data_IF_381015934310
#
_entry.id   IF_381015934310
#
_cell.length_a   1.000
_cell.length_b   1.000
_cell.length_c   1.000
_cell.angle_alpha   90.00
_cell.angle_beta   90.00
_cell.angle_gamma   90.00
#
_symmetry.space_group_name_H-M   'P 1'
#
loop_
_entity.id
_entity.type
_entity.pdbx_description
1 polymer ?
#
# COMPACT_ATOMS: atom_id res chain seq x y z
N UNK A 1 -25.24 -1.95 -10.78
CA UNK A 1 -24.39 -3.24 -11.32
C UNK A 1 -23.43 -4.02 -10.79
N UNK A 2 -23.86 -5.12 -9.87
CA UNK A 2 -23.06 -5.92 -9.21
C UNK A 2 -22.53 -6.72 -10.45
N UNK A 3 -20.79 -7.21 -10.28
CA UNK A 3 -19.97 -8.03 -10.63
C UNK A 3 -19.48 -8.35 -8.88
N UNK A 4 -19.67 -10.14 -9.42
CA UNK A 4 -19.26 -11.23 -9.15
C UNK A 4 -18.13 -11.23 -8.38
N UNK A 5 -17.16 -11.66 -7.10
CA UNK A 5 -15.97 -12.36 -7.01
C UNK A 5 -15.37 -13.22 -7.28
N UNK A 6 -14.57 -13.40 -8.76
CA UNK A 6 -14.23 -14.41 -8.65
C UNK A 6 -12.59 -15.01 -7.91
N UNK A 7 -12.93 -16.11 -6.72
CA UNK A 7 -11.46 -16.27 -6.45
C UNK A 7 -10.84 -17.53 -6.92
N UNK A 8 -10.00 -17.41 -7.04
CA UNK A 8 -9.09 -18.52 -7.92
C UNK A 8 -7.45 -18.30 -7.25
N UNK A 9 -7.33 -19.11 -6.15
CA UNK A 9 -5.62 -19.58 -5.79
C UNK A 9 -4.64 -18.75 -5.76
N UNK A 10 -4.96 -17.54 -5.88
CA UNK A 10 -3.87 -16.34 -5.70
C UNK A 10 -5.06 -15.78 -4.50
N UNK A 11 -4.41 -15.56 -3.03
CA UNK A 11 -5.60 -14.93 -2.25
C UNK A 11 -6.24 -13.69 -2.43
N UNK A 12 -6.09 -13.18 -3.64
CA UNK A 12 -6.37 -11.67 -4.04
C UNK A 12 -7.88 -10.75 -3.71
N UNK A 13 -7.11 -10.66 -2.07
CA UNK A 13 -8.34 -9.59 -1.53
C UNK A 13 -8.77 -8.46 -2.24
N UNK A 14 -9.61 -8.69 -3.07
CA UNK A 14 -10.49 -7.82 -4.29
C UNK A 14 -11.42 -6.50 -3.02
N UNK A 15 -11.06 -5.50 -3.16
CA UNK A 15 -11.95 -4.29 -2.45
C UNK A 15 -12.63 -3.70 -3.22
N UNK A 16 -13.38 -4.12 -3.54
CA UNK A 16 -14.90 -3.19 -4.28
C UNK A 16 -16.21 -2.99 -3.26
N UNK A 17 -15.88 -1.92 -2.61
CA UNK A 17 -17.22 -0.87 -2.13
C UNK A 17 -16.95 -0.37 -0.86
N UNK A 18 -17.40 1.24 -0.92
CA UNK A 18 -17.33 2.18 0.65
C UNK A 18 -15.99 2.50 0.40
N UNK A 19 -15.50 4.03 -0.35
CA UNK A 19 -14.93 4.92 -0.57
C UNK A 19 -15.26 6.18 0.90
N UNK A 20 -15.45 4.97 2.04
CA UNK A 20 -15.19 6.28 3.03
C UNK A 20 -14.18 5.83 4.17
N UNK A 21 -13.16 5.97 4.51
CA UNK A 21 -11.81 5.74 5.57
C UNK A 21 -10.73 5.36 5.01
N UNK A 22 -9.77 5.68 5.82
CA UNK A 22 -8.60 4.80 6.02
C UNK A 22 -8.31 3.60 5.61
N UNK A 23 -8.00 3.76 4.60
CA UNK A 23 -7.22 2.20 3.89
C UNK A 23 -6.50 1.49 4.54
N UNK A 24 -5.69 1.97 5.86
CA UNK A 24 -4.89 1.82 6.70
C UNK A 24 -5.20 0.86 7.49
N UNK A 25 -6.48 1.06 7.99
CA UNK A 25 -7.17 0.16 8.79
C UNK A 25 -7.68 -1.14 8.69
N UNK A 26 -8.26 -1.35 7.27
CA UNK A 26 -8.26 -2.75 6.69
C UNK A 26 -6.83 -3.48 5.89
N UNK A 27 -6.14 -2.72 5.30
CA UNK A 27 -4.82 -3.07 5.49
C UNK A 27 -3.90 -4.10 6.33
N UNK A 28 -4.07 -3.28 8.04
CA UNK A 28 -3.34 -3.64 9.01
C UNK A 28 -4.42 -4.77 9.35
N UNK A 29 -5.22 -5.00 8.91
CA UNK A 29 -6.39 -6.10 9.73
C UNK A 29 -5.61 -7.48 8.32
N UNK A 30 -5.91 -7.01 7.33
CA UNK A 30 -6.10 -8.52 6.32
C UNK A 30 -4.50 -8.52 5.73
N UNK A 31 -3.56 -7.59 5.83
CA UNK A 31 -2.04 -7.77 5.58
C UNK A 31 -1.54 -9.55 6.45
N UNK A 32 -1.76 -9.65 7.53
CA UNK A 32 -0.99 -10.73 7.93
C UNK A 32 -1.41 -11.98 7.46
N UNK A 33 -2.70 -12.04 7.04
CA UNK A 33 -3.03 -13.38 6.56
C UNK A 33 -3.25 -13.21 5.28
N UNK A 34 -2.54 -12.39 4.49
CA UNK A 34 -1.86 -12.92 3.12
C UNK A 34 -0.88 -13.75 3.17
N UNK A 35 -0.62 -14.85 2.21
CA UNK A 35 -0.18 -15.94 1.82
C UNK A 35 1.66 -15.59 1.84
N UNK A 36 2.69 -16.02 2.83
CA UNK A 36 3.59 -15.85 3.32
C UNK A 36 4.22 -16.36 2.09
N UNK A 37 4.58 -17.35 0.99
CA UNK A 37 4.96 -17.46 -0.13
C UNK A 37 4.43 -16.47 -1.52
N UNK A 38 4.71 -15.35 -1.00
CA UNK A 38 4.36 -14.22 -2.08
C UNK A 38 3.47 -13.90 -2.28
N UNK A 39 2.21 -13.52 -1.21
CA UNK A 39 0.61 -13.44 -1.78
C UNK A 39 0.65 -11.95 -1.87
N UNK A 40 -0.33 -11.77 -2.40
CA UNK A 40 -0.23 -10.03 -3.16
C UNK A 40 -1.44 -9.17 -2.79
N UNK A 41 -1.43 -8.11 -1.65
CA UNK A 41 -2.78 -7.32 -1.45
C UNK A 41 -2.72 -5.99 -2.73
N UNK A 42 -4.00 -5.84 -3.26
CA UNK A 42 -4.31 -5.41 -4.53
C UNK A 42 -4.93 -3.81 -3.83
N UNK A 43 -4.44 -3.15 -4.56
CA UNK A 43 -5.66 -1.54 -4.02
C UNK A 43 -5.69 -0.77 -5.30
N UNK A 44 -7.10 -1.19 -5.70
CA UNK A 44 -7.93 -0.62 -6.92
C UNK A 44 -8.66 0.96 -6.32
N UNK A 45 -8.93 1.18 -7.26
CA UNK A 45 -9.39 2.94 -7.68
C UNK A 45 -8.47 3.72 -6.68
N UNK A 46 -7.43 3.82 -7.06
CA UNK A 46 -6.28 5.17 -6.31
C UNK A 46 -6.72 6.22 -6.79
N UNK A 47 -7.81 6.72 -7.91
CA UNK A 47 -7.49 8.17 -8.56
C UNK A 47 -8.98 8.75 -7.42
N UNK A 48 -9.62 7.70 -6.57
CA UNK A 48 -10.59 8.31 -5.42
C UNK A 48 -10.22 8.76 -4.28
N UNK A 49 -8.57 8.76 -4.16
CA UNK A 49 -7.39 9.49 -2.90
C UNK A 49 -7.69 11.22 -3.50
N UNK A 50 -7.88 11.35 -4.58
CA UNK A 50 -8.10 13.08 -5.09
C UNK A 50 -9.59 13.37 -5.09
N UNK A 51 -10.65 12.62 -4.64
CA UNK A 51 -12.34 12.81 -4.84
C UNK A 51 -11.78 13.26 -3.46
N UNK A 52 -12.92 14.95 -3.11
CA UNK A 52 -13.78 15.16 -1.80
C UNK A 52 -14.65 14.17 -1.31
N UNK A 53 -15.34 14.18 -2.28
CA UNK A 53 -16.43 12.94 -1.76
C UNK A 53 -16.34 11.71 -1.44
N UNK A 54 -14.82 11.45 -1.71
CA UNK A 54 -13.98 10.37 -1.23
C UNK A 54 -13.59 10.17 0.30
N UNK A 55 -13.25 11.27 0.32
CA UNK A 55 -12.31 12.17 1.65
C UNK A 55 -11.01 11.92 1.03
N UNK A 56 -10.61 12.31 -0.36
CA UNK A 56 -9.35 12.99 -1.01
C UNK A 56 -9.69 14.35 -0.44
N UNK A 57 -8.41 14.76 -1.04
CA UNK A 57 -7.64 16.47 -1.28
C UNK A 57 -7.74 17.36 -2.29
N UNK A 58 -7.76 16.18 -3.59
CA UNK A 58 -7.19 16.91 -5.15
C UNK A 58 -8.37 16.95 -5.35
N UNK A 59 -8.93 18.63 -5.26
CA UNK A 59 -9.63 19.04 -6.38
C UNK A 59 -8.52 19.47 -7.11
N UNK A 60 -8.77 18.92 -8.49
CA UNK A 60 -8.38 19.63 -10.02
C UNK A 60 -9.04 21.04 -9.80
N UNK A 61 -8.04 22.03 -9.01
CA UNK A 61 -7.97 23.20 -9.60
C UNK A 61 -7.37 23.86 -10.70
N UNK A 62 -8.03 23.90 -12.15
CA UNK A 62 -6.98 24.67 -13.15
C UNK A 62 -6.04 22.90 -13.93
N UNK A 63 -7.04 21.51 -14.02
CA UNK A 63 -5.89 20.93 -14.47
C UNK A 63 -4.82 20.62 -13.45
N UNK A 64 -4.09 20.71 -12.47
CA UNK A 64 -2.96 20.42 -12.12
C UNK A 64 -3.39 19.42 -10.60
N UNK A 65 -2.73 18.51 -10.48
CA UNK A 65 -2.82 17.72 -9.09
C UNK A 65 -1.98 18.53 -7.86
N UNK A 66 -2.90 19.12 -7.21
CA UNK A 66 -2.52 19.63 -5.61
C UNK A 66 -1.82 18.42 -5.23
N UNK A 67 -0.81 18.35 -4.32
CA UNK A 67 0.08 16.73 -4.13
C UNK A 67 -1.58 16.65 -2.73
N UNK A 68 -1.92 15.19 -3.18
CA UNK A 68 -2.59 14.36 -2.05
C UNK A 68 -2.28 13.95 -0.98
N UNK A 69 -0.77 14.18 -1.16
CA UNK A 69 0.60 13.86 0.06
C UNK A 69 0.56 14.74 0.77
N UNK A 70 -0.74 15.96 0.89
CA UNK A 70 -0.83 16.88 2.53
C UNK A 70 -2.48 16.62 2.76
N UNK A 71 -2.77 15.29 2.65
CA UNK A 71 -4.02 14.71 3.62
C UNK A 71 -3.02 13.40 3.91
N UNK A 72 -2.83 13.70 5.56
CA UNK A 72 -2.84 12.30 6.59
C UNK A 72 -3.76 11.30 6.24
N UNK A 73 -3.74 10.45 5.50
CA UNK A 73 -5.18 9.37 5.59
C UNK A 73 -5.49 8.77 4.09
N UNK A 74 -5.12 9.46 3.13
CA UNK A 74 -5.44 8.93 2.15
C UNK A 74 -4.58 7.29 1.59
N UNK A 75 -5.34 6.84 0.76
CA UNK A 75 -4.28 5.38 0.26
C UNK A 75 -3.14 6.20 -0.63
N UNK A 76 -2.97 7.15 -1.12
CA UNK A 76 -1.78 7.29 -1.80
C UNK A 76 -0.69 7.59 -0.75
N UNK A 77 -0.84 8.65 0.04
CA UNK A 77 -0.46 8.80 1.53
C UNK A 77 0.09 7.46 1.82
N UNK A 78 -0.84 6.85 2.35
CA UNK A 78 -0.39 5.24 2.95
C UNK A 78 0.36 4.64 2.13
N UNK A 79 -0.08 4.87 1.03
CA UNK A 79 1.38 4.16 -0.36
C UNK A 79 2.34 4.52 -0.41
N UNK A 80 3.05 6.21 -0.07
CA UNK A 80 3.92 6.87 0.30
C UNK A 80 4.55 6.33 1.62
N UNK A 81 4.27 6.20 2.38
CA UNK A 81 4.41 5.77 3.89
C UNK A 81 5.11 4.71 3.44
N UNK A 82 4.58 3.05 2.73
CA UNK A 82 4.82 1.90 2.83
C UNK A 82 6.22 1.38 1.18
N UNK A 83 6.46 2.77 0.63
CA UNK A 83 7.53 2.98 0.03
C UNK A 83 8.80 2.79 1.11
N UNK A 84 8.42 4.01 1.91
CA UNK A 84 9.63 4.44 2.94
C UNK A 84 9.97 2.86 3.53
N UNK A 85 8.97 2.25 4.00
CA UNK A 85 8.83 0.88 4.35
C UNK A 85 9.93 -0.47 4.04
N UNK A 86 9.48 -0.24 2.59
CA UNK A 86 10.31 -1.21 1.72
C UNK A 86 11.59 -0.76 1.57
N UNK A 87 12.00 0.59 1.75
CA UNK A 87 13.25 1.31 1.51
C UNK A 87 14.02 1.13 2.69
N UNK A 88 13.48 0.94 3.49
CA UNK A 88 14.07 1.01 5.33
C UNK A 88 15.45 0.87 5.45
N UNK A 89 15.65 -0.43 5.11
CA UNK A 89 16.98 -0.90 5.27
C UNK A 89 17.82 -0.17 4.07
N UNK A 90 17.62 0.02 2.46
CA UNK A 90 18.94 0.93 2.29
C UNK A 90 18.59 2.47 2.85
N UNK A 91 17.51 3.08 2.84
CA UNK A 91 17.62 4.18 4.06
C UNK A 91 18.61 4.03 5.02
N UNK A 92 19.23 3.17 5.91
CA UNK A 92 19.84 3.01 6.97
C UNK A 92 20.79 2.38 6.44
N UNK A 93 21.56 1.77 5.66
CA UNK A 93 22.14 1.12 5.32
C UNK A 93 23.20 1.11 4.13
N UNK A 94 22.75 2.31 3.33
CA UNK A 94 23.23 1.92 1.63
C UNK A 94 22.75 0.88 1.14
N UNK A 95 22.48 0.31 1.41
CA UNK A 95 22.20 -0.95 0.51
C UNK A 95 20.98 -1.43 0.54
N UNK A 96 20.18 -2.14 -0.99
CA UNK A 96 19.01 -2.14 -0.83
C UNK A 96 18.84 -3.68 -0.48
N UNK A 97 19.72 -4.89 0.20
CA UNK A 97 19.36 -5.88 0.30
C UNK A 97 19.21 -6.39 1.84
N UNK A 98 18.24 -7.02 2.09
CA UNK A 98 18.12 -8.06 3.64
C UNK A 98 19.58 -8.42 4.21
N UNK A 99 20.32 -8.74 3.59
CA UNK A 99 21.63 -9.11 3.82
C UNK A 99 22.08 -8.64 5.00
N UNK A 100 22.34 -6.93 5.07
CA UNK A 100 22.84 -5.68 5.25
C UNK A 100 21.70 -5.57 6.88
N UNK A 101 20.77 -6.56 6.98
CA UNK A 101 20.15 -6.47 8.14
C UNK A 101 20.78 -6.73 9.05
N UNK A 102 21.04 -5.62 10.72
CA UNK A 102 21.85 -6.38 11.44
C UNK A 102 21.19 -6.08 12.96
N UNK A 103 20.87 -7.32 14.01
CA UNK A 103 19.95 -7.32 14.92
C UNK A 103 19.45 -5.88 15.45
N UNK A 104 20.28 -4.89 15.65
CA UNK A 104 19.44 -3.82 15.76
C UNK A 104 18.48 -3.08 15.26
N UNK A 105 19.04 -2.82 13.79
CA UNK A 105 18.51 -2.58 12.66
C UNK A 105 16.98 -3.61 12.81
N UNK A 106 17.05 -4.87 12.52
CA UNK A 106 16.00 -5.78 12.96
C UNK A 106 14.94 -5.38 13.48
N UNK A 107 15.06 -4.99 14.90
CA UNK A 107 14.62 -4.67 16.27
C UNK A 107 13.93 -3.47 15.85
N UNK A 108 14.26 -2.56 14.83
CA UNK A 108 13.54 -1.66 14.92
C UNK A 108 12.88 -1.11 13.45
N UNK A 109 12.63 -2.28 12.61
CA UNK A 109 12.05 -2.78 11.57
C UNK A 109 10.55 -2.95 12.10
N UNK A 110 9.86 -2.16 11.15
CA UNK A 110 8.08 -2.19 11.32
C UNK A 110 7.53 -3.60 10.66
N UNK A 111 6.38 -4.16 10.79
CA UNK A 111 5.72 -4.89 10.12
C UNK A 111 5.80 -4.95 8.78
N UNK A 112 5.95 -4.46 8.21
CA UNK A 112 5.63 -3.37 7.14
C UNK A 112 7.34 -4.09 6.40
N UNK A 113 8.38 -3.45 6.91
CA UNK A 113 9.65 -3.38 6.55
C UNK A 113 10.22 -5.07 6.17
N UNK A 114 9.83 -5.30 7.52
CA UNK A 114 10.03 -6.96 7.74
C UNK A 114 9.11 -7.75 6.37
N UNK A 115 7.88 -7.49 5.99
CA UNK A 115 7.25 -8.72 5.16
C UNK A 115 6.87 -7.72 3.95
N UNK A 116 6.80 -6.99 3.47
CA UNK A 116 6.78 -6.43 2.39
C UNK A 116 7.42 -6.33 1.11
N UNK A 117 7.96 -7.11 0.31
CA UNK A 117 8.78 -7.44 -0.64
C UNK A 117 8.89 -6.20 -1.56
N UNK A 118 7.67 -5.49 -2.39
CA UNK A 118 7.51 -4.43 -3.74
C UNK A 118 5.78 -4.45 -3.15
N UNK A 119 6.11 -2.77 -3.92
CA UNK A 119 4.76 -2.43 -4.81
C UNK A 119 5.23 -1.68 -6.06
N UNK A 120 3.98 -2.06 -6.99
CA UNK A 120 4.14 -1.95 -8.33
C UNK A 120 2.71 -1.30 -8.32
N UNK A 121 3.13 0.32 -8.97
CA UNK A 121 1.85 1.42 -9.48
C UNK A 121 1.90 0.92 -10.93
N UNK A 122 0.49 1.14 -11.10
CA UNK A 122 -0.28 1.06 -12.35
C UNK A 122 -1.16 2.34 -12.46
N UNK A 123 -1.86 3.06 -13.36
CA UNK A 123 -2.88 3.83 -13.64
C UNK A 123 -3.95 3.28 -12.81
N UNK A 124 -4.30 3.92 -11.41
CA UNK A 124 -5.35 3.64 -10.00
C UNK A 124 -5.32 2.18 -9.80
N UNK A 125 -4.22 1.54 -9.74
CA UNK A 125 -4.26 0.29 -9.36
C UNK A 125 -2.55 0.11 -8.46
N UNK A 126 -2.53 -0.01 -7.41
CA UNK A 126 -1.68 -0.59 -6.67
C UNK A 126 -1.21 -2.28 -6.11
N UNK A 127 -0.03 -3.09 -6.57
CA UNK A 127 0.06 -4.59 -6.07
C UNK A 127 0.94 -4.55 -5.13
N UNK A 128 0.99 -4.85 -4.04
CA UNK A 128 1.89 -4.96 -2.66
C UNK A 128 2.08 -6.78 -2.57
N UNK A 129 3.47 -6.97 -2.69
CA UNK A 129 3.39 -8.18 -2.56
C UNK A 129 4.24 -8.28 -1.28
N UNK A 130 3.70 -9.41 -0.48
CA UNK A 130 4.70 -10.20 0.73
C UNK A 130 5.79 -11.21 0.32
N UNK A 131 6.68 -10.67 1.28
CA UNK A 131 8.10 -11.57 1.39
C UNK A 131 7.71 -13.25 1.39
N UNK A 132 8.41 -14.10 0.71
CA UNK A 132 8.46 -15.34 0.85
C UNK A 132 9.28 -15.79 2.79
#
# INVERSE_FOLDING_TARGET
MIRTIILFEIRIVRFIWNIYLKNFNKFKALFPFLNENGGIYVVEDLHTAYWNCCGGTGIVSNGSITDPGTLPGSSINFLKDLVDEVNFVGANTGFGSSKHVTPELRQNMSEYARHIESLHFYNSICFITKKP
#
